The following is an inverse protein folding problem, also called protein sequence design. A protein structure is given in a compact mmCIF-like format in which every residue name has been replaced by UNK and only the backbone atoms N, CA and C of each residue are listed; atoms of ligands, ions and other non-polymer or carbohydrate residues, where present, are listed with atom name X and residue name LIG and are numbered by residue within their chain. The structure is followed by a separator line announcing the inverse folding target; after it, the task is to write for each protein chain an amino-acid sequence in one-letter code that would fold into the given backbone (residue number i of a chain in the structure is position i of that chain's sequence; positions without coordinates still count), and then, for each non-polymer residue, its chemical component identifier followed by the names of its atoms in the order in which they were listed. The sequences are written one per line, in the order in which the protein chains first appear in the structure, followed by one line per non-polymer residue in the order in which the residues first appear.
data_IF_119853175522
#
_entry.id   IF_119853175522
#
_cell.length_a   1.000
_cell.length_b   1.000
_cell.length_c   1.000
_cell.angle_alpha   90.00
_cell.angle_beta   90.00
_cell.angle_gamma   90.00
#
_symmetry.space_group_name_H-M   'P 1'
#
loop_
_entity.id
_entity.type
_entity.pdbx_description
1 polymer ?
#
# COMPACT_ATOMS: atom_id res chain seq x y z
N UNK A 1 -41.61 -8.51 -26.26
CA UNK A 1 -41.52 -8.32 -24.85
C UNK A 1 -39.97 -9.77 -24.60
N UNK A 2 -38.82 -9.67 -25.02
CA UNK A 2 -38.03 -10.64 -24.63
C UNK A 2 -37.06 -9.32 -24.13
N UNK A 3 -36.78 -9.74 -22.62
CA UNK A 3 -36.19 -9.14 -21.83
C UNK A 3 -34.75 -10.00 -21.89
N UNK A 4 -34.11 -9.36 -22.97
CA UNK A 4 -32.38 -9.53 -23.12
C UNK A 4 -31.62 -9.76 -21.90
N UNK A 5 -31.86 -10.71 -20.97
CA UNK A 5 -30.42 -11.04 -19.78
C UNK A 5 -29.48 -11.20 -20.34
N UNK A 6 -28.40 -9.82 -20.52
CA UNK A 6 -27.33 -9.92 -20.42
C UNK A 6 -26.61 -10.47 -19.45
N UNK A 7 -26.14 -11.94 -19.19
CA UNK A 7 -25.76 -12.42 -18.04
C UNK A 7 -24.12 -11.68 -18.11
N UNK A 8 -24.09 -10.69 -17.58
CA UNK A 8 -22.51 -10.30 -17.31
C UNK A 8 -21.74 -11.25 -16.59
N UNK A 9 -20.85 -11.92 -17.29
CA UNK A 9 -19.94 -12.92 -17.02
C UNK A 9 -18.90 -12.03 -16.34
N UNK A 10 -19.24 -12.21 -15.31
CA UNK A 10 -17.91 -11.55 -14.35
C UNK A 10 -17.10 -12.45 -14.19
N UNK A 11 -15.41 -12.02 -15.09
CA UNK A 11 -14.87 -12.96 -15.40
C UNK A 11 -14.17 -12.59 -13.79
N UNK A 12 -14.29 -13.20 -12.38
CA UNK A 12 -13.70 -13.11 -11.78
C UNK A 12 -11.88 -12.71 -11.86
N UNK A 13 -11.39 -11.42 -11.17
CA UNK A 13 -10.45 -11.62 -10.88
C UNK A 13 -9.82 -12.48 -9.97
N UNK A 14 -8.49 -12.65 -9.79
CA UNK A 14 -7.48 -13.22 -8.56
C UNK A 14 -8.05 -12.31 -7.61
N UNK A 15 -8.28 -12.86 -6.55
CA UNK A 15 -9.01 -11.96 -5.04
C UNK A 15 -7.40 -11.34 -4.24
N UNK A 16 -7.72 -10.06 -4.34
CA UNK A 16 -6.46 -9.29 -3.78
C UNK A 16 -5.33 -10.29 -2.70
N UNK A 17 -4.84 -9.66 -1.95
CA UNK A 17 -4.05 -9.75 -1.21
C UNK A 17 -4.85 -9.45 0.46
N UNK A 18 -4.84 -9.77 1.21
CA UNK A 18 -5.93 -9.34 2.46
C UNK A 18 -4.83 -7.65 2.47
N UNK A 19 -3.95 -7.44 2.31
CA UNK A 19 -3.33 -6.05 2.82
C UNK A 19 -3.69 -5.28 1.24
N UNK A 20 -4.17 -5.68 0.45
CA UNK A 20 -4.90 -4.97 -0.40
C UNK A 20 -6.30 -4.51 -0.49
N UNK A 21 -7.13 -5.38 0.13
CA UNK A 21 -8.20 -5.13 0.76
C UNK A 21 -8.41 -3.33 1.06
N UNK A 22 -9.04 -2.57 0.71
CA UNK A 22 -9.81 -1.41 -0.02
C UNK A 22 -8.26 -0.29 -0.07
N UNK A 23 -7.72 -0.86 -0.77
CA UNK A 23 -6.18 -0.04 -1.64
C UNK A 23 -6.63 0.87 -2.37
N UNK A 24 -7.69 0.95 -2.95
CA UNK A 24 -7.83 2.20 -3.71
C UNK A 24 -8.45 3.06 -2.84
N UNK A 25 -9.15 3.08 -2.04
CA UNK A 25 -9.79 4.04 -1.13
C UNK A 25 -8.43 4.56 -0.45
N UNK A 26 -7.17 3.93 0.16
CA UNK A 26 -6.49 4.02 0.60
C UNK A 26 -5.58 4.83 -0.25
N UNK A 27 -5.28 4.69 -1.38
CA UNK A 27 -4.74 4.82 -2.68
C UNK A 27 -4.58 6.64 -2.64
N UNK A 28 -6.06 7.32 -2.59
CA UNK A 28 -6.53 8.59 -2.70
C UNK A 28 -6.17 9.21 -1.57
N UNK A 29 -5.81 8.72 -0.52
CA UNK A 29 -5.75 9.32 0.70
C UNK A 29 -4.36 9.56 0.98
N UNK A 30 -3.47 8.76 -0.12
CA UNK A 30 -1.73 8.89 0.36
C UNK A 30 -0.95 9.11 -0.25
N UNK A 31 -1.69 8.85 -1.77
CA UNK A 31 -0.62 8.93 -2.84
C UNK A 31 -0.89 10.69 -3.35
N UNK A 32 0.16 11.44 -4.10
CA UNK A 32 -0.01 12.50 -4.35
C UNK A 32 0.03 13.70 -3.02
N UNK A 33 1.04 13.34 -2.14
CA UNK A 33 0.76 14.02 -0.60
C UNK A 33 2.27 13.60 -0.28
N UNK A 34 2.91 14.77 0.28
CA UNK A 34 4.11 14.44 0.80
C UNK A 34 4.21 15.81 2.01
N UNK A 35 3.41 15.91 2.74
CA UNK A 35 3.88 16.86 3.74
C UNK A 35 4.58 17.08 4.87
N UNK A 36 5.43 17.99 5.29
CA UNK A 36 6.69 18.17 5.64
C UNK A 36 7.59 17.77 5.05
N UNK A 37 7.97 16.80 4.25
CA UNK A 37 9.02 16.05 3.08
C UNK A 37 9.41 17.04 2.07
N UNK A 38 10.32 16.90 1.89
CA UNK A 38 11.32 16.93 0.50
C UNK A 38 11.60 15.65 0.04
N UNK A 39 11.36 14.54 -0.95
CA UNK A 39 11.47 13.41 -1.49
C UNK A 39 11.77 13.34 -2.86
N UNK A 40 13.46 13.27 -3.02
CA UNK A 40 13.65 12.73 -4.53
C UNK A 40 13.76 10.78 -4.75
N UNK A 41 13.03 10.51 -5.95
CA UNK A 41 13.23 9.22 -6.00
C UNK A 41 13.54 8.91 -7.63
N UNK A 42 14.67 8.40 -7.62
CA UNK A 42 15.39 7.98 -9.54
C UNK A 42 15.05 6.94 -9.39
N UNK A 43 14.71 6.54 -10.75
CA UNK A 43 13.93 5.11 -11.03
C UNK A 43 15.17 4.68 -12.38
N UNK A 44 16.37 3.87 -12.43
CA UNK A 44 17.00 3.64 -13.83
C UNK A 44 16.49 1.74 -14.02
N UNK A 45 16.62 1.38 -15.44
CA UNK A 45 16.52 0.14 -15.67
C UNK A 45 17.97 0.27 -17.35
N UNK A 46 18.49 -0.68 -16.52
CA UNK A 46 20.17 -1.34 -17.02
C UNK A 46 19.00 -2.44 -18.43
N UNK A 47 20.22 -2.23 -19.71
CA UNK A 47 19.75 -2.70 -20.86
C UNK A 47 19.68 -4.57 -20.13
N UNK A 48 20.38 -4.91 -19.63
CA UNK A 48 20.39 -6.07 -18.63
C UNK A 48 19.11 -6.74 -17.98
N UNK A 49 18.23 -5.87 -17.88
CA UNK A 49 17.18 -6.20 -17.51
C UNK A 49 16.52 -5.75 -15.50
N UNK A 50 18.23 -5.33 -15.06
CA UNK A 50 18.50 -4.82 -13.86
C UNK A 50 17.89 -3.32 -13.36
N UNK A 51 16.83 -3.14 -12.25
CA UNK A 51 16.11 -2.09 -11.73
C UNK A 51 17.01 -1.49 -10.69
N UNK A 52 17.57 -0.11 -11.03
CA UNK A 52 17.91 0.44 -9.41
C UNK A 52 16.99 1.68 -9.38
N UNK A 53 16.26 1.45 -7.41
CA UNK A 53 15.66 2.32 -7.31
C UNK A 53 15.87 3.21 -6.15
N UNK A 54 16.65 4.72 -6.36
CA UNK A 54 17.54 5.13 -5.46
C UNK A 54 16.09 6.01 -4.72
N UNK A 55 16.27 6.32 -3.49
CA UNK A 55 15.20 7.13 -2.92
C UNK A 55 16.49 8.07 -1.67
N UNK A 56 15.72 9.69 -1.68
CA UNK A 56 16.25 10.21 -0.79
C UNK A 56 15.05 10.76 -0.40
N UNK A 57 14.99 11.43 1.18
CA UNK A 57 13.97 12.31 1.60
C UNK A 57 14.66 12.86 3.12
N UNK A 58 14.18 14.04 3.53
CA UNK A 58 14.38 14.77 4.08
C UNK A 58 12.78 15.49 4.60
N UNK A 59 12.71 15.39 6.08
CA UNK A 59 11.76 15.93 6.78
C UNK A 59 11.81 17.40 7.30
N UNK A 60 11.04 18.57 6.87
CA UNK A 60 11.66 19.62 6.90
C UNK A 60 11.63 20.20 8.26
N UNK A 61 10.34 19.70 9.40
CA UNK A 61 10.09 19.96 10.85
C UNK A 61 11.37 19.17 11.86
N UNK A 62 11.89 18.18 11.45
CA UNK A 62 12.56 17.62 12.45
C UNK A 62 14.31 17.71 11.48
N UNK A 63 14.25 18.12 10.29
CA UNK A 63 15.85 18.27 9.72
C UNK A 63 16.06 16.93 9.89
N UNK A 64 15.79 15.83 10.03
CA UNK A 64 16.25 14.05 9.16
C UNK A 64 15.76 13.81 8.24
N UNK A 65 17.21 13.17 7.28
CA UNK A 65 17.20 12.75 6.07
C UNK A 65 17.95 11.42 6.23
N UNK A 66 17.33 10.95 5.40
CA UNK A 66 17.20 9.36 4.83
C UNK A 66 17.26 9.07 3.44
N UNK A 67 17.93 7.95 3.23
CA UNK A 67 17.90 7.56 2.14
C UNK A 67 17.82 5.97 1.56
N UNK A 68 17.60 5.19 0.80
CA UNK A 68 17.80 3.90 0.52
C UNK A 68 18.03 3.92 -1.54
N UNK A 69 19.10 2.92 -1.40
CA UNK A 69 18.85 1.79 -2.73
C UNK A 69 18.63 0.65 -3.07
N UNK A 70 18.00 0.46 -3.42
CA UNK A 70 17.13 -0.82 -3.73
C UNK A 70 17.78 -1.24 -5.29
N UNK A 71 17.96 -2.45 -5.34
CA UNK A 71 18.33 -3.44 -6.72
C UNK A 71 17.18 -4.47 -7.12
N UNK A 72 16.75 -4.21 -7.82
CA UNK A 72 15.62 -5.71 -8.59
C UNK A 72 16.43 -6.27 -9.65
N UNK A 73 16.55 -7.12 -9.39
CA UNK A 73 16.86 -8.17 -10.27
C UNK A 73 15.42 -9.46 -10.86
N UNK A 74 15.34 -9.22 -12.27
CA UNK A 74 14.41 -10.51 -12.19
C UNK A 74 15.12 -11.45 -13.67
N UNK A 75 14.82 -12.68 -13.06
CA UNK A 75 15.07 -13.72 -14.40
C UNK A 75 13.93 -14.14 -14.59
N UNK A 76 13.51 -14.18 -15.97
CA UNK A 76 12.04 -14.45 -16.38
C UNK A 76 11.95 -16.08 -16.39
N UNK A 77 13.06 -16.40 -17.21
CA UNK A 77 13.46 -17.65 -17.36
C UNK A 77 12.97 -18.62 -16.14
N UNK A 78 13.78 -18.41 -15.23
CA UNK A 78 13.50 -19.55 -14.01
C UNK A 78 12.18 -18.78 -12.67
N UNK A 79 11.89 -17.92 -13.41
CA UNK A 79 10.32 -17.62 -11.88
C UNK A 79 11.17 -16.88 -10.85
N UNK A 80 12.33 -16.36 -11.31
CA UNK A 80 13.21 -15.95 -9.87
C UNK A 80 13.49 -14.45 -9.83
N UNK A 81 13.08 -14.12 -8.54
CA UNK A 81 13.37 -12.09 -8.81
C UNK A 81 14.26 -12.06 -7.15
N UNK A 82 15.37 -11.27 -7.71
CA UNK A 82 16.15 -10.68 -6.21
C UNK A 82 15.74 -9.53 -6.37
N UNK A 83 15.35 -8.57 -5.13
CA UNK A 83 15.70 -7.52 -4.35
C UNK A 83 16.08 -7.08 -3.11
N UNK A 84 17.15 -6.23 -3.55
CA UNK A 84 18.41 -5.90 -2.22
C UNK A 84 17.69 -4.37 -2.03
N UNK A 85 17.95 -3.97 -0.93
CA UNK A 85 17.60 -2.08 -0.20
C UNK A 85 19.02 -2.49 0.56
N UNK A 86 19.43 -1.46 0.54
CA UNK A 86 20.38 -0.66 1.33
C UNK A 86 19.54 0.71 1.92
N UNK A 87 19.55 0.89 3.48
CA UNK A 87 18.89 1.92 3.85
C UNK A 87 20.44 3.06 4.22
N UNK A 88 19.97 4.19 5.03
CA UNK A 88 21.08 5.13 5.39
C UNK A 88 20.87 4.77 6.78
N UNK A 89 20.01 3.76 7.44
CA UNK A 89 20.23 3.45 8.95
C UNK A 89 21.15 1.96 8.53
N UNK A 90 21.54 1.98 7.68
CA UNK A 90 22.51 0.82 7.47
C UNK A 90 21.93 -0.54 7.49
N UNK A 91 20.92 -0.40 7.18
CA UNK A 91 19.97 -1.95 7.29
C UNK A 91 20.24 -2.13 5.63
N UNK A 92 20.72 -3.94 5.46
CA UNK A 92 20.76 -4.79 4.33
C UNK A 92 19.59 -5.23 4.59
N UNK A 93 18.46 -5.23 3.22
CA UNK A 93 17.73 -6.04 3.03
C UNK A 93 17.48 -6.52 2.26
N UNK A 94 17.73 -7.85 1.85
CA UNK A 94 17.87 -9.12 0.69
C UNK A 94 16.44 -10.52 0.67
N UNK A 95 15.72 -9.83 -0.80
CA UNK A 95 14.28 -10.49 -0.94
C UNK A 95 14.38 -11.56 -1.95
N UNK A 96 14.59 -12.62 -2.19
CA UNK A 96 14.66 -13.74 -3.56
C UNK A 96 13.06 -14.61 -3.25
N UNK A 97 12.86 -14.31 -4.37
CA UNK A 97 11.23 -15.07 -4.26
C UNK A 97 11.45 -15.79 -5.66
N UNK A 98 10.72 -17.19 -5.79
CA UNK A 98 10.27 -17.89 -7.32
C UNK A 98 9.00 -17.64 -6.98
N UNK A 99 8.31 -17.29 -8.13
CA UNK A 99 6.96 -17.91 -8.48
C UNK A 99 6.70 -18.43 -9.46
N UNK A 100 5.32 -19.39 -9.61
CA UNK A 100 4.69 -20.49 -10.62
C UNK A 100 5.99 -21.22 -10.75
N UNK A 101 7.20 -21.88 -10.59
CA UNK A 101 7.55 -22.49 -10.22
C UNK A 101 7.68 -23.55 -10.16
N UNK A 102 7.19 -24.19 -8.74
CA UNK A 102 6.44 -25.24 -8.18
C UNK A 102 5.30 -25.70 -8.33
N UNK A 103 4.55 -24.57 -8.26
CA UNK A 103 2.61 -24.45 -8.72
C UNK A 103 2.19 -23.57 -9.11
N UNK A 104 1.68 -23.38 -9.95
CA UNK A 104 0.91 -22.27 -10.61
C UNK A 104 0.05 -21.64 -9.51
N UNK A 105 0.52 -20.27 -9.33
CA UNK A 105 -0.23 -19.43 -8.75
C UNK A 105 0.42 -19.62 -6.87
N UNK A 106 1.45 -20.52 -6.73
CA UNK A 106 2.45 -20.36 -5.71
C UNK A 106 3.76 -19.63 -5.68
N UNK A 107 4.03 -18.66 -4.90
CA UNK A 107 5.05 -17.84 -4.53
C UNK A 107 5.79 -17.96 -3.73
N UNK A 108 7.07 -18.53 -3.15
CA UNK A 108 7.50 -18.34 -2.10
C UNK A 108 8.61 -17.41 -2.21
N UNK A 109 9.04 -16.68 -0.94
CA UNK A 109 9.94 -15.84 -0.67
C UNK A 109 10.78 -15.95 0.60
N UNK A 110 12.13 -15.63 0.65
CA UNK A 110 12.96 -15.36 1.70
C UNK A 110 13.41 -14.27 1.59
N UNK A 111 12.80 -13.51 2.83
CA UNK A 111 14.12 -12.12 2.71
C UNK A 111 14.29 -12.31 4.62
N UNK A 112 15.54 -11.45 4.26
CA UNK A 112 16.46 -11.70 4.98
C UNK A 112 17.04 -10.06 5.44
N UNK A 113 17.21 -9.61 6.00
CA UNK A 113 17.73 -8.63 6.59
C UNK A 113 18.98 -8.48 7.71
N UNK A 114 19.70 -7.50 7.91
CA UNK A 114 21.32 -7.11 8.41
C UNK A 114 21.42 -6.15 9.03
N UNK A 115 21.75 -5.74 9.97
CA UNK A 115 22.22 -4.50 10.08
C UNK A 115 23.85 -4.56 10.59
N UNK A 116 24.45 -4.44 9.90
CA UNK A 116 26.07 -4.29 10.13
C UNK A 116 26.51 -3.57 11.62
N UNK A 117 25.74 -2.40 12.32
CA UNK A 117 26.35 -2.09 13.05
C UNK A 117 26.02 -2.52 14.55
N UNK A 118 24.81 -3.37 14.57
CA UNK A 118 24.80 -3.95 15.54
C UNK A 118 24.71 -5.91 15.60
N UNK A 119 25.12 -5.96 14.57
CA UNK A 119 25.38 -7.37 14.16
C UNK A 119 23.79 -8.38 13.64
N UNK A 120 23.26 -7.69 14.00
CA UNK A 120 21.17 -8.05 13.88
C UNK A 120 21.49 -8.83 12.40
N UNK A 121 20.61 -9.88 12.99
CA UNK A 121 20.40 -10.69 11.58
C UNK A 121 18.77 -11.25 11.99
N UNK A 122 18.25 -10.86 10.92
CA UNK A 122 16.57 -11.37 10.72
C UNK A 122 16.13 -12.28 9.22
N UNK A 123 15.18 -13.25 9.60
CA UNK A 123 14.81 -13.98 8.42
C UNK A 123 13.42 -14.22 8.51
N UNK A 124 12.88 -13.93 7.19
CA UNK A 124 10.98 -14.19 7.01
C UNK A 124 10.94 -14.98 6.11
N UNK A 125 10.28 -16.21 6.07
CA UNK A 125 9.76 -16.73 4.91
C UNK A 125 8.47 -16.72 4.50
N UNK A 126 8.27 -16.16 3.12
CA UNK A 126 7.13 -15.80 3.13
C UNK A 126 6.52 -17.11 2.00
N UNK A 127 4.64 -16.84 2.22
CA UNK A 127 4.31 -18.12 0.85
C UNK A 127 2.88 -17.75 0.45
N UNK A 128 2.85 -17.44 -0.60
CA UNK A 128 1.82 -16.79 -1.21
C UNK A 128 1.12 -17.69 -2.55
N UNK A 129 -0.61 -18.14 -2.31
CA UNK A 129 -0.79 -19.56 -2.79
C UNK A 129 -2.01 -18.09 -3.63
N UNK A 130 -2.00 -17.98 -4.97
CA UNK A 130 -3.60 -17.27 -5.69
C UNK A 130 -3.81 -18.26 -6.64
N UNK A 131 -5.55 -17.92 -6.42
CA UNK A 131 -6.07 -19.31 -7.79
C UNK A 131 -7.48 -17.85 -7.98
N UNK A 132 -8.14 -18.69 -8.47
CA UNK A 132 -9.54 -17.75 -9.02
C UNK A 132 -10.12 -17.49 -7.91
N UNK A 133 -10.45 -18.11 -6.95
CA UNK A 133 -11.55 -17.59 -5.91
C UNK A 133 -10.94 -17.49 -4.79
N UNK A 134 -9.77 -17.78 -4.99
CA UNK A 134 -8.89 -17.82 -3.35
C UNK A 134 -7.41 -17.06 -3.72
N UNK A 135 -7.12 -16.45 -2.20
CA UNK A 135 -5.57 -15.70 -1.99
C UNK A 135 -5.43 -15.94 -0.51
N UNK A 136 -4.61 -16.69 -0.52
CA UNK A 136 -3.96 -17.23 0.74
C UNK A 136 -2.19 -16.82 0.86
N UNK A 137 -1.82 -16.37 1.92
CA UNK A 137 -0.11 -15.97 2.45
C UNK A 137 -0.02 -16.53 3.67
N UNK A 138 0.83 -17.43 4.03
CA UNK A 138 1.58 -17.69 5.28
C UNK A 138 3.22 -17.21 5.42
N UNK A 139 3.49 -16.12 6.33
CA UNK A 139 5.00 -15.60 6.36
C UNK A 139 5.03 -15.79 7.83
N UNK A 140 6.35 -16.70 7.93
CA UNK A 140 6.87 -17.34 9.35
C UNK A 140 8.08 -16.36 9.84
N UNK A 141 8.13 -15.60 11.09
CA UNK A 141 9.65 -15.01 11.28
C UNK A 141 10.34 -15.74 11.96
N UNK A 142 11.68 -15.60 11.62
CA UNK A 142 12.38 -16.57 12.54
C UNK A 142 13.03 -16.03 14.10
N UNK A 143 12.92 -14.40 13.83
CA UNK A 143 13.32 -13.40 15.01
C UNK A 143 12.68 -13.94 16.26
N UNK A 144 11.17 -13.54 15.93
CA UNK A 144 10.63 -14.14 17.21
C UNK A 144 9.31 -14.98 16.08
N UNK A 145 9.22 -16.34 16.74
CA UNK A 145 8.40 -17.35 16.12
C UNK A 145 7.25 -16.92 16.09
N UNK A 146 6.85 -15.99 15.22
CA UNK A 146 5.24 -15.42 14.68
C UNK A 146 5.14 -16.06 13.37
N UNK A 147 4.20 -16.71 13.49
CA UNK A 147 3.07 -17.20 11.91
C UNK A 147 2.02 -16.18 11.90
N UNK A 148 2.69 -15.58 10.83
CA UNK A 148 1.00 -14.32 9.98
C UNK A 148 0.85 -15.55 9.14
N UNK A 149 -0.44 -15.46 8.79
CA UNK A 149 -1.58 -15.85 7.93
C UNK A 149 -2.54 -15.22 7.62
N UNK A 150 -2.51 -14.91 6.52
CA UNK A 150 -3.78 -14.68 5.65
C UNK A 150 -4.79 -15.33 4.35
N UNK A 151 -5.73 -15.27 4.38
CA UNK A 151 -6.41 -15.76 3.72
C UNK A 151 -7.99 -14.61 2.93
N UNK A 152 -8.15 -14.30 1.62
CA UNK A 152 -8.81 -13.88 0.91
C UNK A 152 -9.97 -14.86 -0.04
N UNK A 153 -10.98 -14.72 0.27
CA UNK A 153 -11.91 -15.55 -0.80
C UNK A 153 -12.37 -14.71 -1.52
N UNK A 154 -12.43 -14.73 -2.70
CA UNK A 154 -13.46 -13.84 -3.84
C UNK A 154 -14.59 -14.46 -3.98
N UNK A 155 -16.25 -14.04 -4.50
CA UNK A 155 -16.96 -14.78 -5.78
C UNK A 155 -18.35 -13.54 -5.38
N UNK A 156 -18.33 -13.30 -6.85
CA UNK A 156 -19.35 -12.40 -7.32
C UNK A 156 -18.96 -10.80 -6.73
N UNK A 157 -17.90 -10.57 -6.77
CA UNK A 157 -17.62 -8.95 -6.50
C UNK A 157 -17.33 -9.34 -5.11
N UNK A 158 -18.20 -10.22 -4.07
CA UNK A 158 -17.39 -10.16 -3.00
C UNK A 158 -15.82 -10.68 -2.33
N UNK A 159 -15.48 -10.23 -1.65
CA UNK A 159 -14.82 -10.40 -0.65
C UNK A 159 -14.24 -10.31 1.07
N UNK A 160 -14.50 -11.70 1.02
CA UNK A 160 -13.99 -11.97 2.91
C UNK A 160 -12.68 -12.28 3.06
N UNK A 161 -11.72 -11.05 3.84
CA UNK A 161 -11.00 -11.93 4.26
C UNK A 161 -10.33 -11.42 5.84
N UNK A 162 -9.60 -13.06 6.08
CA UNK A 162 -8.88 -13.38 7.62
C UNK A 162 -8.01 -12.80 7.57
N UNK A 163 -6.72 -12.59 8.79
CA UNK A 163 -6.11 -12.35 9.03
C UNK A 163 -5.65 -12.91 10.34
N UNK A 164 -4.44 -13.37 10.83
CA UNK A 164 -4.26 -13.59 11.96
C UNK A 164 -2.63 -13.63 12.21
N UNK A 165 -2.30 -13.46 13.39
CA UNK A 165 -0.72 -13.58 14.08
C UNK A 165 -0.36 -14.78 14.86
N UNK A 166 -0.33 -15.74 15.10
CA UNK A 166 0.21 -16.68 16.16
C UNK A 166 1.91 -16.19 16.41
N UNK A 167 1.66 -16.00 17.89
CA UNK A 167 3.00 -16.09 18.58
C UNK A 167 3.52 -17.34 19.06
N UNK A 168 4.07 -18.29 18.32
CA UNK A 168 4.06 -19.50 18.99
C UNK A 168 5.40 -19.80 20.41
N UNK A 169 5.95 -19.01 20.57
CA UNK A 169 7.01 -18.82 22.14
C UNK A 169 6.07 -18.39 22.77
N UNK A 170 5.14 -18.03 22.89
CA UNK A 170 3.69 -17.45 23.89
C UNK A 170 2.74 -18.23 23.83
N UNK A 171 2.54 -19.51 22.95
CA UNK A 171 1.17 -19.98 22.10
C UNK A 171 0.29 -19.23 22.22
N UNK A 172 0.10 -17.65 22.10
CA UNK A 172 -0.86 -17.02 21.93
C UNK A 172 -1.25 -16.53 20.40
N UNK A 173 -2.47 -16.53 19.99
CA UNK A 173 -2.88 -15.20 18.70
C UNK A 173 -2.98 -13.85 19.42
N UNK A 174 -1.55 -13.16 18.75
CA UNK A 174 -1.66 -11.86 19.21
C UNK A 174 -2.41 -10.72 18.04
N UNK A 175 -2.77 -11.36 16.55
CA UNK A 175 -3.33 -10.32 15.74
C UNK A 175 -4.78 -11.39 15.58
N UNK A 176 -5.78 -11.27 15.24
CA UNK A 176 -6.88 -11.80 14.25
C UNK A 176 -8.14 -10.66 14.14
N UNK A 177 -7.92 -10.28 12.80
CA UNK A 177 -8.66 -9.42 12.22
C UNK A 177 -9.59 -9.67 10.84
N UNK A 178 -10.68 -9.07 10.71
CA UNK A 178 -11.76 -9.52 9.73
C UNK A 178 -11.71 -8.16 8.69
N UNK A 179 -12.21 -9.06 7.55
CA UNK A 179 -12.49 -7.72 6.65
C UNK A 179 -13.47 -8.73 5.78
N UNK A 180 -14.86 -7.57 4.67
CA UNK A 180 -15.45 -7.71 4.35
C UNK A 180 -15.24 -6.43 3.23
N UNK A 181 -15.60 -6.98 1.80
CA UNK A 181 -15.44 -5.88 1.04
C UNK A 181 -16.63 -6.36 0.12
N UNK A 182 -16.56 -5.23 -1.08
CA UNK A 182 -17.62 -5.46 -2.05
C UNK A 182 -16.57 -4.72 -3.16
N UNK A 183 -16.92 -5.07 -4.21
CA UNK A 183 -16.34 -4.64 -5.96
C UNK A 183 -16.91 -4.61 -6.80
N UNK A 184 -17.92 -3.61 -7.56
CA UNK A 184 -18.39 -3.87 -8.67
C UNK A 184 -17.92 -2.25 -9.90
N UNK A 185 -17.52 -2.78 -10.37
CA UNK A 185 -17.22 -1.78 -11.31
C UNK A 185 -15.95 -0.77 -11.13
N UNK A 186 -16.77 0.40 -11.18
CA UNK A 186 -16.46 1.58 -10.65
C UNK A 186 -16.47 1.60 -9.27
N UNK A 187 -17.05 0.90 -8.39
CA UNK A 187 -17.26 1.01 -6.58
C UNK A 187 -16.54 0.25 -5.66
N UNK A 188 -16.32 0.47 -4.86
CA UNK A 188 -15.55 -0.53 -3.92
C UNK A 188 -15.95 0.00 -2.44
N UNK A 189 -16.38 -1.33 -1.34
CA UNK A 189 -16.89 -0.92 -0.22
C UNK A 189 -15.65 -2.04 0.22
N UNK A 190 -15.08 -1.60 1.65
CA UNK A 190 -14.59 -2.26 2.31
C UNK A 190 -14.62 -1.70 4.00
N UNK A 191 -14.96 -3.15 4.67
CA UNK A 191 -15.23 -2.94 5.59
C UNK A 191 -14.17 -3.97 6.80
N UNK A 192 -13.39 -3.94 7.65
CA UNK A 192 -12.87 -4.57 8.59
C UNK A 192 -12.56 -3.95 10.28
N UNK A 193 -12.60 -5.30 11.08
CA UNK A 193 -12.83 -5.69 12.21
C UNK A 193 -11.08 -6.31 12.82
N UNK A 194 -10.35 -4.64 13.12
CA UNK A 194 -8.88 -5.74 14.17
C UNK A 194 -9.06 -5.90 15.47
N UNK A 195 -8.91 -7.20 15.86
CA UNK A 195 -9.03 -7.35 17.22
C UNK A 195 -10.06 -7.18 18.17
N UNK A 196 -11.26 -7.18 17.60
CA UNK A 196 -12.28 -7.40 18.28
C UNK A 196 -12.84 -5.72 18.62
N UNK A 197 -11.89 -4.58 18.44
CA UNK A 197 -11.69 -3.07 19.03
C UNK A 197 -12.25 -2.25 17.84
N UNK A 198 -11.27 -2.76 17.49
CA UNK A 198 -11.05 -1.44 16.04
C UNK A 198 -11.73 -1.88 14.87
N UNK A 199 -12.65 -0.91 14.70
CA UNK A 199 -13.83 -0.56 13.31
C UNK A 199 -13.38 -0.24 11.74
N UNK A 200 -12.91 -0.23 11.09
CA UNK A 200 -12.57 0.44 9.71
C UNK A 200 -13.47 0.17 8.86
N UNK A 201 -14.13 1.28 7.86
CA UNK A 201 -14.47 1.19 6.53
C UNK A 201 -14.12 2.37 5.68
N UNK A 202 -14.24 1.61 4.47
CA UNK A 202 -13.98 2.34 3.32
C UNK A 202 -14.75 2.49 2.28
N UNK A 203 -15.08 3.64 1.42
CA UNK A 203 -15.89 3.63 0.35
C UNK A 203 -15.20 4.20 -0.74
N UNK A 204 -14.59 3.84 -1.90
CA UNK A 204 -13.88 4.28 -3.04
C UNK A 204 -15.40 4.52 -4.60
N UNK A 205 -15.32 5.55 -5.25
CA UNK A 205 -16.17 5.15 -6.15
C UNK A 205 -14.93 6.17 -7.03
N UNK A 206 -15.23 5.73 -8.16
CA UNK A 206 -14.99 6.19 -9.81
C UNK A 206 -15.72 6.97 -10.58
N UNK A 207 -15.97 8.38 -9.78
CA UNK A 207 -17.45 9.02 -10.57
C UNK A 207 -17.18 9.43 -11.86
N UNK A 208 -16.01 9.43 -12.40
CA UNK A 208 -15.69 9.41 -13.85
C UNK A 208 -13.96 9.56 -14.21
N UNK A 209 -14.06 9.17 -15.48
CA UNK A 209 -12.29 8.79 -16.08
C UNK A 209 -11.60 10.08 -15.26
N UNK A 210 -12.28 11.32 -15.09
CA UNK A 210 -11.35 12.13 -14.41
C UNK A 210 -11.18 12.25 -13.09
N UNK A 211 -12.57 11.38 -11.99
CA UNK A 211 -12.78 11.90 -10.50
C UNK A 211 -12.99 10.55 -10.31
N UNK A 212 -12.08 10.84 -9.06
CA UNK A 212 -12.35 9.51 -8.17
C UNK A 212 -12.30 10.09 -6.53
N UNK A 213 -13.06 9.49 -6.11
CA UNK A 213 -13.53 10.19 -4.34
C UNK A 213 -13.16 8.63 -3.46
N UNK A 214 -13.01 9.21 -2.05
CA UNK A 214 -13.44 8.26 -1.50
C UNK A 214 -13.25 8.70 -0.13
N UNK A 215 -14.08 8.02 0.86
CA UNK A 215 -14.28 8.22 2.46
C UNK A 215 -14.08 7.05 2.81
N UNK A 216 -13.48 7.67 4.43
CA UNK A 216 -12.99 6.72 5.26
C UNK A 216 -13.47 6.63 6.78
N UNK A 217 -13.93 5.36 7.60
CA UNK A 217 -14.40 6.05 8.92
C UNK A 217 -13.57 4.51 9.59
N UNK A 218 -13.07 5.15 11.02
CA UNK A 218 -11.98 4.15 11.41
C UNK A 218 -12.77 4.33 13.06
N UNK A 219 -12.68 3.67 13.88
CA UNK A 219 -13.73 3.75 15.46
C UNK A 219 -13.22 2.86 15.89
N UNK A 220 -12.46 2.94 17.61
CA UNK A 220 -12.04 2.06 17.82
C UNK A 220 -13.10 2.16 19.32
N UNK A 221 -13.59 0.87 19.87
CA UNK A 221 -14.21 0.43 20.83
C UNK A 221 -13.90 0.92 22.33
N UNK A 222 -14.53 1.49 22.86
CA UNK A 222 -14.23 2.19 24.26
C UNK A 222 -13.16 3.57 24.25
N UNK A 223 -13.10 3.85 23.25
CA UNK A 223 -13.33 5.33 23.12
C UNK A 223 -13.52 5.94 22.31
N UNK A 224 -13.83 7.70 22.74
CA UNK A 224 -14.63 8.50 21.95
C UNK A 224 -13.76 8.92 20.37
N UNK A 225 -12.38 8.10 20.09
CA UNK A 225 -12.11 8.59 19.01
C UNK A 225 -12.72 7.67 17.84
N UNK A 226 -13.42 8.82 16.84
CA UNK A 226 -13.48 8.49 15.83
C UNK A 226 -13.29 9.26 14.39
N UNK A 227 -12.68 8.68 13.21
CA UNK A 227 -11.48 9.19 12.69
C UNK A 227 -12.62 8.97 11.61
N UNK A 228 -12.97 9.95 10.63
CA UNK A 228 -13.52 10.57 9.50
C UNK A 228 -12.91 10.96 8.80
N UNK A 229 -12.84 10.98 7.43
CA UNK A 229 -12.53 11.66 6.56
C UNK A 229 -12.94 11.42 4.54
N UNK A 230 -12.78 12.44 4.15
CA UNK A 230 -13.40 12.21 2.42
C UNK A 230 -12.43 13.21 1.59
N UNK A 231 -11.55 12.18 0.56
CA UNK A 231 -10.73 12.71 -0.14
C UNK A 231 -11.27 12.47 -1.46
N UNK A 232 -10.51 12.98 -2.59
CA UNK A 232 -11.42 13.50 -4.02
C UNK A 232 -9.66 13.63 -4.59
N UNK A 233 -9.32 12.90 -5.79
CA UNK A 233 -8.31 12.95 -7.19
C UNK A 233 -9.15 13.06 -8.10
N UNK A 234 -8.82 14.49 -8.71
CA UNK A 234 -9.20 14.69 -10.15
C UNK A 234 -8.41 14.84 -11.35
N UNK A 235 -8.36 14.21 -12.37
CA UNK A 235 -7.10 14.29 -13.23
C UNK A 235 -7.76 15.20 -13.77
N UNK A 236 -6.79 16.22 -14.13
CA UNK A 236 -6.75 17.67 -14.75
C UNK A 236 -6.61 17.43 -16.34
N UNK A 237 -5.57 16.73 -16.65
CA UNK A 237 -5.51 16.18 -17.89
C UNK A 237 -4.43 15.13 -18.01
N UNK A 238 -4.03 14.72 -19.17
CA UNK A 238 -2.75 13.52 -18.93
C UNK A 238 -1.80 13.35 -18.38
N UNK A 239 -1.00 15.01 -18.02
CA UNK A 239 0.09 15.32 -17.02
C UNK A 239 0.37 15.82 -15.97
N UNK A 240 -1.76 16.00 -15.53
CA UNK A 240 -1.48 17.11 -14.34
C UNK A 240 -2.44 16.00 -13.24
N UNK A 241 -2.98 16.00 -11.62
CA UNK A 241 -3.90 15.75 -11.36
C UNK A 241 -3.61 16.64 -9.90
N UNK A 242 -4.78 16.74 -9.86
CA UNK A 242 -4.65 17.07 -7.96
C UNK A 242 -5.57 16.31 -7.53
N UNK A 243 -5.43 16.53 -5.99
CA UNK A 243 -5.78 15.46 -4.94
C UNK A 243 -5.80 16.35 -3.98
N UNK A 244 -7.24 16.37 -2.86
CA UNK A 244 -7.79 17.06 -1.89
C UNK A 244 -7.98 16.08 -0.74
N UNK A 245 -7.76 16.37 0.41
CA UNK A 245 -8.39 15.62 1.33
C UNK A 245 -8.89 16.41 2.53
N UNK A 246 -9.67 16.26 3.54
CA UNK A 246 -10.23 16.52 4.98
C UNK A 246 -10.32 15.79 6.00
N UNK A 247 -10.26 15.62 7.03
CA UNK A 247 -10.87 15.27 8.01
C UNK A 247 -11.48 15.71 9.07
N UNK A 248 -11.98 14.61 9.88
CA UNK A 248 -12.80 15.34 10.74
C UNK A 248 -11.98 16.24 12.30
N UNK A 249 -10.50 15.95 12.25
CA UNK A 249 -9.61 16.97 12.98
C UNK A 249 -9.42 18.09 12.08
N UNK A 250 -9.88 18.71 11.04
CA UNK A 250 -10.08 20.43 10.26
C UNK A 250 -8.56 20.45 9.53
N UNK A 251 -8.10 18.89 9.41
CA UNK A 251 -6.87 18.83 8.24
C UNK A 251 -7.19 18.83 6.87
N UNK A 252 -7.00 19.76 6.34
CA UNK A 252 -7.42 20.20 5.11
C UNK A 252 -5.78 19.68 4.26
N UNK A 253 -5.50 18.76 3.21
CA UNK A 253 -4.56 18.46 2.43
C UNK A 253 -4.57 18.47 0.80
N UNK A 254 -4.09 19.62 0.61
CA UNK A 254 -4.08 19.55 -0.97
C UNK A 254 -2.73 18.84 -1.56
N UNK A 255 -2.59 18.16 -2.86
CA UNK A 255 -1.73 17.94 -3.74
C UNK A 255 -1.55 17.88 -5.09
N UNK A 256 -0.76 18.77 -5.93
CA UNK A 256 -0.90 18.45 -7.24
C UNK A 256 0.29 18.03 -7.87
N UNK A 257 0.21 17.32 -8.56
CA UNK A 257 1.22 16.32 -9.54
C UNK A 257 1.16 16.40 -10.43
N UNK A 258 2.53 16.54 -11.59
CA UNK A 258 2.47 17.17 -12.61
C UNK A 258 3.75 16.04 -13.13
N UNK A 259 3.49 15.93 -14.63
CA UNK A 259 4.47 15.63 -15.38
C UNK A 259 5.14 16.43 -15.95
N UNK A 260 6.20 17.17 -15.77
CA UNK A 260 6.64 17.89 -17.02
C UNK A 260 7.39 17.29 -18.08
N UNK A 261 8.10 16.33 -17.98
CA UNK A 261 7.66 15.12 -19.21
C UNK A 261 8.08 14.34 -19.30
N UNK A 262 8.55 13.37 -20.03
CA UNK A 262 8.22 11.79 -20.16
C UNK A 262 9.81 11.98 -19.12
N UNK A 263 9.18 10.47 -17.95
CA UNK A 263 10.13 10.26 -17.14
C UNK A 263 10.00 11.12 -16.05
N UNK A 264 10.02 12.74 -15.71
CA UNK A 264 9.86 13.62 -14.89
C UNK A 264 8.77 14.09 -13.80
N UNK A 265 8.17 13.55 -12.93
CA UNK A 265 7.02 14.06 -12.32
C UNK A 265 7.43 14.53 -11.02
N UNK A 266 6.80 15.95 -10.96
CA UNK A 266 7.09 16.77 -9.88
C UNK A 266 5.39 16.76 -9.01
N UNK A 267 5.75 16.60 -7.70
CA UNK A 267 4.60 16.51 -6.92
C UNK A 267 4.86 17.66 -5.87
N UNK A 268 3.64 18.53 -5.51
CA UNK A 268 3.66 19.71 -4.62
C UNK A 268 2.83 19.10 -3.09
N UNK A 269 2.68 19.47 -2.46
CA UNK A 269 1.29 19.34 -1.30
C UNK A 269 1.79 20.45 -0.44
N UNK A 270 0.82 20.78 -0.02
CA UNK A 270 0.07 21.32 1.67
C UNK A 270 -0.33 20.93 2.75
N UNK A 271 -0.38 20.90 3.71
CA UNK A 271 -1.25 20.50 5.05
C UNK A 271 -1.50 21.68 5.63
N UNK A 272 -3.21 22.07 5.51
CA UNK A 272 -3.31 22.93 6.03
C UNK A 272 -4.00 22.94 7.94
N UNK A 273 -3.94 23.36 8.83
CA UNK A 273 -4.68 23.25 10.28
C UNK A 273 -6.09 24.53 9.73
N UNK A 274 -7.24 23.67 9.45
CA UNK A 274 -8.35 24.47 9.90
C UNK A 274 -8.76 24.93 11.06
N UNK A 275 -8.23 24.24 12.04
CA UNK A 275 -8.68 25.07 13.43
C UNK A 275 -8.20 25.94 14.16
N UNK A 276 -6.40 25.93 13.71
CA UNK A 276 -5.27 26.33 14.21
C UNK A 276 -4.37 27.47 12.94
N UNK A 277 -5.78 28.20 11.82
CA UNK A 277 -5.10 28.46 10.87
C UNK A 277 -3.69 30.08 10.99
N UNK A 278 -3.89 30.82 11.47
CA UNK A 278 -3.45 31.44 12.55
C UNK A 278 -1.91 31.46 12.98
N UNK A 279 -1.71 30.32 13.68
CA UNK A 279 -1.26 29.33 14.76
C UNK A 279 0.02 28.90 14.14
N UNK A 280 0.05 28.90 12.71
CA UNK A 280 0.71 27.22 12.39
C UNK A 280 0.32 25.84 12.16
N UNK A 281 1.38 25.38 11.93
CA UNK A 281 1.49 23.61 12.05
C UNK A 281 0.76 23.35 10.40
N UNK A 282 0.99 24.30 9.72
CA UNK A 282 0.95 24.12 7.91
C UNK A 282 2.28 23.27 7.41
N UNK A 283 2.03 22.43 6.90
CA UNK A 283 3.17 21.91 6.22
C UNK A 283 3.75 21.50 5.01
N UNK A 284 4.13 22.16 4.46
CA UNK A 284 4.39 22.25 2.69
C UNK A 284 5.77 20.79 2.41
N UNK A 285 5.15 20.34 1.57
CA UNK A 285 5.83 18.75 0.74
C UNK A 285 6.19 19.07 -0.50
N UNK A 286 7.50 18.37 -1.45
CA UNK A 286 7.71 18.57 -2.40
C UNK A 286 8.23 17.06 -2.91
N UNK A 287 7.73 16.70 -3.61
CA UNK A 287 8.27 15.55 -4.18
C UNK A 287 8.82 15.37 -5.98
N UNK A 288 9.80 14.87 -6.45
CA UNK A 288 10.62 14.58 -7.74
C UNK A 288 10.55 13.59 -7.62
N UNK A 289 10.57 12.67 -8.77
CA UNK A 289 10.58 11.42 -9.34
C UNK A 289 11.05 11.70 -10.62
N UNK A 290 12.14 10.83 -10.93
CA UNK A 290 12.97 10.65 -12.07
C UNK A 290 12.88 9.14 -12.47
N UNK A 291 12.91 8.94 -13.37
CA UNK A 291 12.80 7.81 -14.46
C UNK A 291 13.36 7.72 -15.55
N UNK A 292 14.42 7.08 -15.41
CA UNK A 292 15.50 7.04 -16.94
C UNK A 292 15.67 5.59 -17.46
#
# INVERSE_FOLDING_TARGET
FFACNQVIIYRMAVPPAYSDLGKAAKDIFSKGYGFGIVKLDLKTKSQNGVEFNTSGSTNTDTGKAGGSLETKYKMKDLGLSLNQKWNTDNKLTTEVSVEDQLAQGLKLALDTSFVPNTAKKSGKLKTGYKRDFVNVSCDIDFEGPVVHSAAVLGYEGWLLGYQMAFDTAKSKLVQNNFALGYKAGDFQLHTNVNDGADYGGSVYQKVSDQLETAVTLAWTSGSNNTRFGVAAKYQLDKDASVSAKVNNASLIGVGYTQCLRPGVKLTLSALIDGKNFSTGGHKVGLGFELEA
#
